data_IF_841736070395
#
_entry.id   IF_841736070395
#
_cell.length_a   1.000
_cell.length_b   1.000
_cell.length_c   1.000
_cell.angle_alpha   90.00
_cell.angle_beta   90.00
_cell.angle_gamma   90.00
#
_symmetry.space_group_name_H-M   'P 1'
#
loop_
_entity.id
_entity.type
_entity.pdbx_description
1 polymer ?
#
# COMPACT_ATOMS: atom_id res chain seq x y z
N UNK A 1 -43.22 -27.91 29.21
CA UNK A 1 -44.02 -28.87 29.59
C UNK A 1 -43.00 -30.09 29.23
N UNK A 2 -43.38 -30.98 30.10
CA UNK A 2 -43.14 -32.84 29.82
C UNK A 2 -43.98 -33.47 29.24
N UNK A 3 -43.65 -34.18 28.43
CA UNK A 3 -45.16 -34.99 28.09
C UNK A 3 -44.70 -36.02 28.53
N UNK A 4 -45.34 -36.77 29.11
CA UNK A 4 -45.47 -38.42 29.98
C UNK A 4 -45.65 -39.38 28.60
N UNK A 5 -46.55 -39.41 27.93
CA UNK A 5 -47.14 -40.38 27.01
C UNK A 5 -46.80 -39.74 25.46
N UNK A 6 -46.53 -40.45 24.53
CA UNK A 6 -46.43 -40.43 22.97
C UNK A 6 -47.35 -39.32 22.80
N UNK A 7 -48.58 -40.13 23.00
CA UNK A 7 -50.10 -39.46 22.04
C UNK A 7 -50.42 -38.16 22.71
N UNK A 8 -50.08 -38.01 23.59
CA UNK A 8 -49.86 -36.54 24.22
C UNK A 8 -48.84 -35.79 23.75
N UNK A 9 -47.31 -35.91 22.89
CA UNK A 9 -46.61 -34.96 22.37
C UNK A 9 -46.94 -34.78 21.39
N UNK A 10 -47.54 -36.00 20.29
CA UNK A 10 -48.53 -35.85 19.12
C UNK A 10 -49.18 -34.81 18.95
N UNK A 11 -50.53 -34.74 19.86
CA UNK A 11 -51.54 -34.14 19.37
C UNK A 11 -50.92 -32.61 20.23
N UNK A 12 -49.74 -32.06 20.59
CA UNK A 12 -49.33 -31.17 20.98
C UNK A 12 -48.45 -30.66 19.80
N UNK A 13 -47.70 -31.35 19.12
CA UNK A 13 -47.08 -30.89 17.83
C UNK A 13 -48.06 -30.80 16.80
N UNK A 14 -49.14 -31.55 16.57
CA UNK A 14 -50.43 -31.44 15.43
C UNK A 14 -51.38 -30.53 15.67
N UNK A 15 -51.75 -30.09 17.08
CA UNK A 15 -52.47 -29.25 17.31
C UNK A 15 -52.62 -27.98 18.46
N UNK A 16 -51.13 -28.21 18.95
CA UNK A 16 -50.80 -27.53 20.45
C UNK A 16 -50.69 -25.95 19.56
N UNK A 17 -50.73 -25.34 20.60
CA UNK A 17 -50.51 -23.66 21.00
C UNK A 17 -49.00 -23.55 20.76
N UNK A 18 -48.27 -23.50 19.80
CA UNK A 18 -47.23 -23.38 19.93
C UNK A 18 -46.67 -21.70 20.08
N UNK A 19 -45.80 -21.14 20.79
CA UNK A 19 -45.36 -19.78 20.68
C UNK A 19 -43.79 -19.84 20.12
N UNK A 20 -44.00 -19.50 18.65
CA UNK A 20 -43.37 -19.47 17.78
C UNK A 20 -42.48 -18.15 18.26
N UNK A 21 -41.16 -17.96 18.69
CA UNK A 21 -40.17 -17.29 18.65
C UNK A 21 -39.07 -16.81 17.22
N UNK A 22 -39.05 -15.89 16.68
CA UNK A 22 -38.51 -15.72 15.58
C UNK A 22 -37.06 -16.40 16.03
N UNK A 23 -36.70 -17.06 15.40
CA UNK A 23 -34.90 -17.89 16.06
C UNK A 23 -34.16 -16.93 16.21
N UNK A 24 -33.65 -16.17 15.25
CA UNK A 24 -32.51 -15.25 14.25
C UNK A 24 -33.54 -14.01 13.55
N UNK A 25 -33.64 -13.08 14.06
CA UNK A 25 -33.18 -12.08 13.18
C UNK A 25 -31.87 -11.49 12.56
N UNK A 26 -31.48 -12.27 11.76
CA UNK A 26 -30.19 -11.84 11.00
C UNK A 26 -30.23 -11.20 10.23
N UNK A 27 -28.83 -10.72 10.29
CA UNK A 27 -28.69 -8.97 9.75
C UNK A 27 -29.05 -8.66 8.28
N UNK A 28 -29.08 -9.83 7.52
CA UNK A 28 -29.37 -9.72 6.43
C UNK A 28 -31.21 -8.98 6.15
N UNK A 29 -32.35 -10.16 7.23
CA UNK A 29 -33.51 -9.76 7.62
C UNK A 29 -33.82 -8.51 7.85
N UNK A 30 -33.03 -7.62 8.22
CA UNK A 30 -33.56 -6.91 9.24
C UNK A 30 -32.88 -5.63 7.94
N UNK A 31 -31.81 -6.05 7.16
CA UNK A 31 -31.96 -5.18 6.09
C UNK A 31 -32.86 -4.89 5.24
N UNK A 32 -33.08 -6.11 4.73
CA UNK A 32 -34.17 -6.27 4.00
C UNK A 32 -35.74 -5.54 4.46
N UNK A 33 -36.04 -5.50 5.64
CA UNK A 33 -36.84 -4.80 6.21
C UNK A 33 -36.98 -3.49 6.44
N UNK A 34 -35.76 -2.77 6.52
CA UNK A 34 -35.16 -1.54 6.77
C UNK A 34 -35.43 -1.33 5.22
N UNK A 35 -34.58 -2.08 4.49
CA UNK A 35 -34.71 -1.08 3.31
C UNK A 35 -36.21 -1.27 2.51
N UNK A 36 -36.98 -2.24 2.61
CA UNK A 36 -38.36 -1.95 2.17
C UNK A 36 -38.84 -0.59 2.47
N UNK A 37 -38.78 -0.91 4.06
CA UNK A 37 -39.37 0.37 4.94
C UNK A 37 -38.82 1.64 4.30
N UNK A 38 -37.32 2.01 4.36
CA UNK A 38 -37.50 3.02 3.23
C UNK A 38 -37.85 3.36 1.71
N UNK A 39 -37.95 2.27 1.05
CA UNK A 39 -38.99 2.80 0.14
C UNK A 39 -40.08 2.84 0.15
N UNK A 40 -40.81 2.71 1.04
CA UNK A 40 -42.33 3.18 1.05
C UNK A 40 -42.34 4.79 1.83
N UNK A 41 -41.35 4.91 2.23
CA UNK A 41 -40.98 6.07 3.14
C UNK A 41 -40.49 7.26 1.99
N UNK A 42 -40.71 6.86 0.73
CA UNK A 42 -40.40 7.63 -0.88
C UNK A 42 -38.81 8.30 -0.08
N UNK A 43 -38.43 8.82 -1.93
CA UNK A 43 -36.70 9.37 -1.58
C UNK A 43 -37.05 10.40 -0.35
N UNK A 44 -36.14 10.12 0.54
CA UNK A 44 -35.73 10.91 1.87
C UNK A 44 -35.43 12.35 0.74
N UNK A 45 -35.28 13.63 1.27
CA UNK A 45 -35.07 14.30 0.80
C UNK A 45 -33.11 14.98 0.25
N UNK A 46 -32.42 13.64 0.21
CA UNK A 46 -31.19 14.15 -0.59
C UNK A 46 -30.26 13.10 -1.58
N UNK A 47 -32.04 13.10 -2.55
CA UNK A 47 -31.28 12.93 -4.09
C UNK A 47 -30.56 14.83 -4.35
N UNK A 48 -29.68 14.56 -4.55
CA UNK A 48 -29.23 16.38 -5.24
C UNK A 48 -29.74 16.74 -6.73
N UNK A 49 -30.99 17.30 -6.36
CA UNK A 49 -31.59 17.70 -7.63
C UNK A 49 -30.20 18.38 -8.16
N UNK A 50 -30.04 18.63 -9.47
CA UNK A 50 -28.97 18.94 -10.66
C UNK A 50 -29.60 20.27 -10.86
N UNK A 51 -29.41 21.05 -9.91
CA UNK A 51 -30.17 22.64 -10.34
C UNK A 51 -29.30 23.02 -11.71
N UNK A 52 -30.03 23.34 -13.02
CA UNK A 52 -29.11 23.90 -14.06
C UNK A 52 -28.45 25.19 -14.29
N UNK A 53 -29.08 26.04 -12.74
CA UNK A 53 -28.83 27.28 -13.27
C UNK A 53 -27.82 28.06 -12.06
N UNK A 54 -26.72 27.93 -12.06
CA UNK A 54 -25.87 28.29 -10.71
C UNK A 54 -25.11 29.93 -11.84
N UNK A 55 -25.19 31.21 -10.79
CA UNK A 55 -24.57 32.21 -12.01
C UNK A 55 -23.25 32.27 -11.21
N UNK A 56 -22.00 32.13 -12.11
CA UNK A 56 -20.69 31.92 -11.67
C UNK A 56 -20.07 33.21 -10.94
N UNK A 57 -20.45 32.96 -9.90
CA UNK A 57 -19.76 33.88 -8.45
C UNK A 57 -18.08 33.14 -8.74
N UNK A 58 -17.16 33.93 -9.20
CA UNK A 58 -15.60 33.84 -9.46
C UNK A 58 -15.16 33.66 -7.97
N UNK A 59 -15.74 33.07 -7.18
CA UNK A 59 -14.75 32.31 -5.71
C UNK A 59 -13.63 31.86 -6.28
N UNK A 60 -12.47 32.23 -5.90
CA UNK A 60 -11.21 31.70 -5.86
C UNK A 60 -10.80 30.52 -5.52
N UNK A 61 -11.49 29.32 -5.70
CA UNK A 61 -11.03 28.05 -5.25
C UNK A 61 -9.76 27.48 -5.50
N UNK A 62 -8.81 27.08 -4.12
CA UNK A 62 -7.39 26.84 -4.18
C UNK A 62 -7.79 25.86 -5.35
N UNK A 63 -6.38 26.15 -6.19
CA UNK A 63 -6.53 24.74 -7.68
C UNK A 63 -6.06 22.83 -6.52
N UNK A 64 -7.57 22.23 -6.77
CA UNK A 64 -7.48 21.06 -6.12
C UNK A 64 -6.40 20.58 -7.24
N UNK A 65 -5.85 19.89 -6.85
CA UNK A 65 -4.48 19.06 -7.28
C UNK A 65 -5.74 17.80 -8.05
N UNK A 66 -5.79 17.98 -9.62
CA UNK A 66 -6.94 17.02 -10.26
C UNK A 66 -6.86 15.69 -9.60
N UNK A 67 -7.85 15.39 -9.88
CA UNK A 67 -8.77 14.26 -8.80
C UNK A 67 -8.34 12.55 -8.55
N UNK A 68 -8.30 12.36 -8.26
CA UNK A 68 -8.21 10.50 -8.01
C UNK A 68 -8.45 9.72 -8.79
N UNK A 69 -8.79 9.90 -9.89
CA UNK A 69 -8.80 9.16 -11.33
C UNK A 69 -7.50 9.57 -12.08
N UNK A 70 -6.58 10.74 -12.06
CA UNK A 70 -5.33 11.00 -12.21
C UNK A 70 -4.37 9.70 -12.00
N UNK A 71 -3.93 9.22 -13.40
CA UNK A 71 -2.40 8.24 -12.91
C UNK A 71 -1.60 9.64 -12.55
N UNK A 72 -0.41 9.21 -11.07
CA UNK A 72 0.40 9.83 -10.52
C UNK A 72 1.23 9.57 -11.52
N UNK A 73 2.27 10.41 -12.30
CA UNK A 73 3.43 10.15 -12.89
C UNK A 73 4.34 9.70 -11.75
N UNK A 74 4.99 8.92 -12.01
CA UNK A 74 5.72 8.15 -11.17
C UNK A 74 7.41 9.67 -10.96
N UNK A 75 7.59 10.01 -10.48
CA UNK A 75 8.94 10.95 -10.56
C UNK A 75 10.22 10.25 -10.09
N UNK A 76 11.04 10.16 -11.42
CA UNK A 76 11.92 8.87 -10.68
C UNK A 76 13.17 10.12 -10.62
N UNK A 77 13.75 10.14 -9.13
CA UNK A 77 14.97 11.43 -9.02
C UNK A 77 16.18 10.26 -9.03
N UNK A 78 17.28 11.13 -10.09
CA UNK A 78 18.58 10.53 -10.04
C UNK A 78 19.14 10.42 -8.57
N UNK A 79 20.37 9.38 -8.35
CA UNK A 79 21.01 9.36 -7.34
C UNK A 79 21.43 10.99 -7.35
N UNK A 80 21.65 11.55 -6.07
CA UNK A 80 23.19 12.13 -5.89
C UNK A 80 24.40 12.05 -5.76
N UNK A 81 25.56 12.83 -6.23
CA UNK A 81 26.64 12.37 -5.94
C UNK A 81 26.94 12.05 -4.66
N UNK A 82 26.29 12.44 -3.27
CA UNK A 82 26.59 12.04 -2.58
C UNK A 82 26.19 10.90 -1.86
N UNK A 83 25.10 10.41 -2.65
CA UNK A 83 24.32 9.52 -1.94
C UNK A 83 25.62 8.11 -2.73
N UNK A 84 25.44 8.07 -4.22
CA UNK A 84 26.59 7.04 -4.74
C UNK A 84 27.60 6.69 -3.89
N UNK A 85 28.56 8.34 -3.53
CA UNK A 85 30.01 7.86 -2.94
C UNK A 85 29.85 7.25 -1.49
N UNK A 86 28.87 7.76 -0.69
CA UNK A 86 28.24 6.47 0.54
C UNK A 86 27.67 5.11 0.01
N UNK A 87 27.00 4.63 -1.26
CA UNK A 87 26.77 3.61 -1.38
C UNK A 87 28.02 2.99 -1.69
N UNK A 88 28.76 3.35 -2.72
CA UNK A 88 30.29 3.02 -2.61
C UNK A 88 31.08 2.36 -2.29
N UNK A 89 31.38 3.74 -0.70
CA UNK A 89 31.90 3.19 0.38
C UNK A 89 31.31 2.08 0.95
N UNK A 90 30.24 2.05 1.48
CA UNK A 90 29.45 0.80 1.78
C UNK A 90 29.36 -0.26 1.07
N UNK A 91 29.28 -0.18 0.11
CA UNK A 91 30.00 -1.22 -0.92
C UNK A 91 31.20 -1.99 -0.73
N UNK A 92 31.96 -1.00 -0.77
CA UNK A 92 34.33 -1.44 -0.74
C UNK A 92 34.03 -2.15 0.83
N UNK A 93 33.79 -1.82 1.59
CA UNK A 93 33.97 -2.36 3.07
C UNK A 93 33.38 -3.41 3.13
N UNK A 94 32.12 -3.86 2.37
CA UNK A 94 31.21 -5.41 2.39
C UNK A 94 32.31 -6.32 1.69
N UNK A 95 33.04 -5.73 0.28
CA UNK A 95 34.18 -7.02 -0.31
C UNK A 95 35.52 -7.01 0.23
N UNK A 96 35.96 -5.75 1.59
CA UNK A 96 36.86 -6.02 1.68
C UNK A 96 36.67 -7.43 2.94
N UNK A 97 35.03 -6.65 3.77
CA UNK A 97 34.83 -7.90 4.94
C UNK A 97 34.47 -9.52 4.67
N UNK A 98 34.51 -9.47 2.97
CA UNK A 98 33.87 -10.67 2.54
C UNK A 98 32.10 -10.63 3.08
N UNK A 99 31.24 -9.77 3.48
CA UNK A 99 29.93 -9.96 3.89
C UNK A 99 29.56 -8.33 3.36
N UNK A 100 28.29 -9.33 2.42
CA UNK A 100 27.56 -7.85 1.91
C UNK A 100 26.96 -6.91 2.46
N UNK A 101 27.13 -6.01 2.14
CA UNK A 101 25.82 -5.10 3.06
C UNK A 101 24.49 -5.56 2.81
N UNK A 102 23.95 -5.46 3.76
CA UNK A 102 22.05 -5.40 3.57
C UNK A 102 21.40 -4.13 3.47
N UNK A 103 20.62 -4.57 2.32
CA UNK A 103 20.02 -3.17 1.78
C UNK A 103 19.37 -2.29 2.62
N UNK A 104 18.57 -3.16 3.68
CA UNK A 104 17.27 -2.90 4.90
C UNK A 104 18.64 -2.24 5.65
N UNK A 105 19.88 -2.88 6.17
CA UNK A 105 20.74 -2.74 7.02
C UNK A 105 21.30 -1.21 6.31
N UNK A 106 21.63 -0.60 5.49
CA UNK A 106 22.00 0.18 4.91
C UNK A 106 21.03 1.09 4.77
N UNK A 107 19.94 1.47 4.55
CA UNK A 107 19.09 2.37 4.69
C UNK A 107 18.80 2.68 6.05
N UNK A 108 18.93 1.91 7.04
CA UNK A 108 18.66 2.20 8.42
C UNK A 108 20.33 3.49 9.01
N UNK A 109 21.11 2.62 8.04
CA UNK A 109 22.81 3.22 8.84
C UNK A 109 21.83 4.79 7.91
N UNK A 110 22.48 4.68 6.86
CA UNK A 110 22.02 6.15 5.55
C UNK A 110 21.16 6.75 6.87
N UNK A 111 20.31 6.90 7.41
CA UNK A 111 19.30 7.56 8.11
C UNK A 111 20.15 8.24 9.57
N UNK A 112 20.47 7.32 9.63
CA UNK A 112 21.73 7.95 11.35
C UNK A 112 23.07 8.22 10.77
N UNK A 113 23.60 7.97 9.68
CA UNK A 113 24.94 8.53 9.42
C UNK A 113 25.24 10.33 9.40
N UNK A 114 26.34 10.31 10.36
CA UNK A 114 26.58 11.58 10.39
C UNK A 114 27.93 12.08 10.18
N UNK A 115 28.14 13.88 9.64
CA UNK A 115 29.14 14.14 9.17
C UNK A 115 30.64 14.27 10.65
N UNK A 116 31.61 14.25 10.30
CA UNK A 116 32.79 14.59 11.15
C UNK A 116 32.03 15.96 11.87
N UNK A 117 31.41 16.85 11.71
CA UNK A 117 30.84 17.91 12.16
C UNK A 117 29.67 17.70 12.96
N UNK A 118 29.17 16.65 13.41
CA UNK A 118 28.34 15.43 14.01
C UNK A 118 26.55 16.35 13.17
N UNK A 119 26.80 16.89 12.25
CA UNK A 119 24.84 17.02 11.63
C UNK A 119 25.41 16.07 10.81
N UNK A 120 23.87 15.69 10.52
CA UNK A 120 23.17 14.66 9.78
C UNK A 120 23.26 14.76 8.38
N UNK A 121 24.45 13.38 8.05
CA UNK A 121 24.72 13.30 6.70
C UNK A 121 23.64 13.58 5.47
N UNK A 122 22.32 13.16 5.78
CA UNK A 122 21.63 13.08 4.20
C UNK A 122 20.33 13.90 5.22
N UNK A 123 19.33 14.60 4.38
CA UNK A 123 18.20 15.16 4.84
C UNK A 123 16.84 13.89 4.26
N UNK A 124 15.89 13.95 5.03
CA UNK A 124 14.78 13.42 4.81
C UNK A 124 14.48 13.04 3.36
N UNK A 125 14.73 13.92 2.40
CA UNK A 125 14.10 14.30 1.26
C UNK A 125 15.37 12.93 0.30
N UNK A 126 16.50 13.23 0.98
CA UNK A 126 17.73 12.17 0.18
C UNK A 126 17.82 10.70 0.61
N UNK A 127 17.02 10.33 1.44
CA UNK A 127 17.47 9.35 2.12
C UNK A 127 16.43 8.00 1.13
N UNK A 128 17.54 7.21 0.87
CA UNK A 128 17.05 5.95 -0.39
C UNK A 128 15.94 4.67 0.30
N UNK A 129 15.21 4.05 0.23
CA UNK A 129 14.76 2.82 0.78
C UNK A 129 15.27 1.72 0.00
N UNK A 130 15.63 0.64 0.93
CA UNK A 130 16.25 -0.66 0.28
C UNK A 130 15.98 -1.21 -1.32
N UNK A 131 14.79 -0.90 -1.67
CA UNK A 131 15.07 -1.36 -2.61
C UNK A 131 15.90 -0.71 -3.79
N UNK A 132 16.04 1.28 -3.57
CA UNK A 132 16.78 2.07 -4.59
C UNK A 132 18.19 1.68 -4.02
N UNK A 133 18.71 1.25 -3.15
CA UNK A 133 19.92 0.69 -2.68
C UNK A 133 19.97 -0.54 -3.22
N UNK A 134 18.94 -1.88 -3.13
CA UNK A 134 19.50 -2.89 -3.64
C UNK A 134 19.62 -2.80 -5.16
N UNK A 135 18.73 -2.44 -5.96
CA UNK A 135 19.13 -1.58 -7.19
C UNK A 135 20.38 -0.95 -7.70
N UNK A 136 20.80 -0.36 -7.04
CA UNK A 136 22.06 0.05 -6.94
C UNK A 136 23.34 -0.92 -7.14
N UNK A 137 23.08 -1.37 -6.04
CA UNK A 137 24.12 -2.71 -6.12
C UNK A 137 24.24 -3.92 -7.38
N UNK A 138 22.67 -4.24 -7.46
CA UNK A 138 23.02 -4.64 -8.69
C UNK A 138 23.27 -4.59 -9.82
N UNK A 139 23.50 -3.27 -10.07
CA UNK A 139 23.79 -1.81 -11.44
C UNK A 139 25.59 -2.32 -11.02
N UNK A 140 26.17 -1.83 -9.66
CA UNK A 140 27.41 -1.90 -9.70
C UNK A 140 28.21 -3.37 -10.07
N UNK A 141 27.55 -4.30 -9.53
CA UNK A 141 27.91 -5.89 -10.03
C UNK A 141 27.98 -6.38 -11.39
N UNK A 142 26.75 -5.86 -11.62
CA UNK A 142 26.65 -6.22 -13.43
C UNK A 142 27.52 -5.84 -14.22
N UNK A 143 28.19 -4.59 -14.14
CA UNK A 143 29.35 -3.45 -14.35
C UNK A 143 30.74 -4.16 -14.13
N UNK A 144 30.74 -4.75 -12.84
CA UNK A 144 32.18 -5.38 -13.04
C UNK A 144 32.01 -6.75 -13.24
N UNK A 145 31.23 -7.84 -13.88
CA UNK A 145 31.00 -8.62 -14.23
C UNK A 145 30.91 -8.67 -16.23
N UNK A 146 30.36 -7.27 -16.79
CA UNK A 146 30.72 -7.21 -17.86
C UNK A 146 32.47 -6.64 -18.00
N UNK A 147 32.87 -6.08 -17.15
CA UNK A 147 33.97 -5.17 -17.08
C UNK A 147 35.05 -6.57 -17.36
N UNK A 148 34.69 -7.89 -16.44
CA UNK A 148 35.59 -8.95 -16.17
C UNK A 148 35.02 -9.33 -17.84
N UNK A 149 34.19 -9.54 -17.97
CA UNK A 149 34.20 -10.49 -19.55
C UNK A 149 34.43 -9.69 -20.81
N UNK A 150 34.88 -8.65 -20.52
CA UNK A 150 35.61 -7.87 -21.62
C UNK A 150 37.30 -8.40 -21.83
N UNK A 151 38.12 -8.76 -20.48
CA UNK A 151 38.91 -8.65 -20.82
C UNK A 151 39.86 -9.91 -20.99
N UNK A 152 39.15 -10.66 -21.59
CA UNK A 152 39.24 -12.41 -22.09
C UNK A 152 39.63 -12.12 -23.78
N UNK A 153 39.42 -11.02 -24.80
CA UNK A 153 39.83 -11.02 -25.84
C UNK A 153 40.15 -10.10 -26.55
N UNK A 154 41.85 -9.35 -26.54
CA UNK A 154 42.45 -8.77 -26.98
C UNK A 154 43.86 -9.23 -26.94
N UNK A 155 44.43 -10.33 -27.68
CA UNK A 155 45.96 -10.12 -27.49
C UNK A 155 46.06 -10.48 -28.61
N UNK A 156 47.11 -10.84 -29.43
CA UNK A 156 47.86 -11.06 -30.77
C UNK A 156 46.85 -10.75 -31.95
N UNK A 157 47.57 -9.82 -32.90
CA UNK A 157 48.24 -10.08 -34.10
C UNK A 157 49.33 -9.19 -33.91
N UNK A 158 50.47 -9.12 -33.70
CA UNK A 158 51.80 -8.72 -34.28
C UNK A 158 51.64 -8.57 -36.04
N UNK A 159 52.03 -7.66 -36.84
CA UNK A 159 52.92 -7.96 -38.44
C UNK A 159 52.58 -6.57 -38.68
#
# INVERSE_FOLDING_TARGET
MSFQRHSSLQNHLDCGKHKYALECETLFVKAIIMYASKLEQGATCDVPQICEDIPVDVVATPILNMGWALKSTKEYKRLSEKQKTYLLDTYQVGEQTGQKADPVSVSRTMKRARLSTGEPMFTATEYLTAQQIASFYSRERAKWRKAAAGVSTTSQKDI
#
